data_IF_006890315081
#
_entry.id   IF_006890315081
#
_cell.length_a   1.000
_cell.length_b   1.000
_cell.length_c   1.000
_cell.angle_alpha   90.00
_cell.angle_beta   90.00
_cell.angle_gamma   90.00
#
_symmetry.space_group_name_H-M   'P 1'
#
loop_
_entity.id
_entity.type
_entity.pdbx_description
1 polymer ?
#
# COMPACT_ATOMS: atom_id res chain seq x y z
N UNK A 1 -8.57 18.82 0.32
CA UNK A 1 -8.68 18.06 1.47
C UNK A 1 -7.81 17.04 1.11
N UNK A 2 -6.96 16.86 2.28
CA UNK A 2 -6.44 15.11 2.03
C UNK A 2 -7.16 14.29 2.33
N UNK A 3 -6.68 13.34 1.26
CA UNK A 3 -7.77 11.75 1.69
C UNK A 3 -6.94 10.99 2.64
N UNK A 4 -7.47 10.84 3.55
CA UNK A 4 -7.40 9.74 4.47
C UNK A 4 -8.03 8.25 4.54
N UNK A 5 -6.94 7.28 4.87
CA UNK A 5 -8.03 5.88 4.82
C UNK A 5 -7.41 5.51 6.31
N UNK A 6 -8.18 4.14 6.64
CA UNK A 6 -8.28 3.34 7.52
C UNK A 6 -8.61 2.17 7.46
N UNK A 7 -7.69 1.22 7.62
CA UNK A 7 -8.16 -0.63 7.63
C UNK A 7 -9.19 -1.08 8.49
N UNK A 8 -10.47 -0.58 7.56
CA UNK A 8 -11.60 -1.06 8.32
C UNK A 8 -11.09 -2.84 8.87
N UNK A 9 -12.29 -2.92 10.07
CA UNK A 9 -12.21 -4.86 10.48
C UNK A 9 -13.68 -5.11 10.33
N UNK A 10 -13.75 -6.54 9.98
CA UNK A 10 -15.47 -6.90 9.90
C UNK A 10 -15.94 -7.01 10.84
N UNK A 11 -15.45 -7.14 12.82
CA UNK A 11 -15.86 -8.06 13.52
C UNK A 11 -16.51 -6.54 14.23
N UNK A 12 -16.01 -5.38 13.49
CA UNK A 12 -15.97 -3.83 14.37
C UNK A 12 -16.45 -2.96 13.31
N UNK A 13 -16.73 -3.05 12.12
CA UNK A 13 -17.08 -2.73 11.15
C UNK A 13 -17.98 -1.08 11.22
N UNK A 14 -18.98 -1.55 12.30
CA UNK A 14 -19.65 -0.17 12.47
C UNK A 14 -19.36 0.84 12.96
N UNK A 15 -18.38 0.70 14.14
CA UNK A 15 -17.37 1.64 14.73
C UNK A 15 -16.18 2.12 13.51
N UNK A 16 -15.65 1.67 12.69
CA UNK A 16 -15.34 2.03 11.71
C UNK A 16 -16.11 2.98 10.58
N UNK A 17 -16.95 2.50 10.07
CA UNK A 17 -17.56 3.45 9.57
C UNK A 17 -18.02 4.28 10.25
N UNK A 18 -18.61 4.80 12.00
CA UNK A 18 -18.96 6.38 12.57
C UNK A 18 -17.53 6.65 12.35
N UNK A 19 -16.58 6.19 12.54
CA UNK A 19 -15.17 7.13 12.84
C UNK A 19 -15.27 7.40 11.17
N UNK A 20 -15.25 6.89 10.16
CA UNK A 20 -14.57 7.45 8.55
C UNK A 20 -15.72 8.55 8.54
N UNK A 21 -17.11 9.04 8.64
CA UNK A 21 -17.86 9.03 8.37
C UNK A 21 -17.44 10.69 9.07
N UNK A 22 -17.40 10.77 10.25
CA UNK A 22 -16.79 11.94 11.22
C UNK A 22 -15.60 12.27 10.57
N UNK A 23 -14.67 11.41 10.66
CA UNK A 23 -13.36 12.24 10.06
C UNK A 23 -13.67 12.19 8.05
N UNK A 24 -14.32 12.07 7.37
CA UNK A 24 -14.18 12.14 6.09
C UNK A 24 -13.37 11.29 5.49
N UNK A 25 -13.01 10.14 6.38
CA UNK A 25 -12.11 8.79 5.63
C UNK A 25 -12.17 8.20 4.56
N UNK A 26 -11.73 7.45 3.48
CA UNK A 26 -11.47 6.07 2.98
C UNK A 26 -11.12 4.67 3.86
N UNK A 27 -11.32 4.00 3.23
CA UNK A 27 -11.05 2.67 3.44
C UNK A 27 -9.82 1.92 2.29
N UNK A 28 -9.07 1.41 3.05
CA UNK A 28 -8.21 0.50 2.87
C UNK A 28 -8.16 -0.68 2.91
N UNK A 29 -9.30 -2.11 2.39
CA UNK A 29 -9.26 -3.38 2.72
C UNK A 29 -8.06 -4.18 2.66
N UNK A 30 -8.07 -5.03 4.12
CA UNK A 30 -6.30 -5.32 4.45
C UNK A 30 -6.67 -6.65 4.79
N UNK A 31 -8.04 -7.01 4.46
CA UNK A 31 -9.15 -8.67 4.94
C UNK A 31 -7.99 -9.70 3.73
N UNK A 32 -8.02 -9.45 2.24
CA UNK A 32 -7.52 -10.11 0.91
C UNK A 32 -6.45 -10.56 1.15
N UNK A 33 -5.74 -10.92 1.91
CA UNK A 33 -4.23 -11.24 1.81
C UNK A 33 -3.57 -12.86 1.89
N UNK A 34 -4.55 -13.30 2.98
CA UNK A 34 -4.41 -14.64 3.59
C UNK A 34 -4.61 -15.53 2.84
N UNK A 35 -3.62 -16.83 2.04
CA UNK A 35 -4.12 -17.55 1.73
C UNK A 35 -5.39 -18.03 1.86
N UNK A 36 -6.05 -18.72 3.45
CA UNK A 36 -7.14 -19.27 3.87
C UNK A 36 -8.42 -18.69 3.62
N UNK A 37 -8.31 -17.03 3.37
CA UNK A 37 -9.53 -17.02 3.23
C UNK A 37 -9.80 -16.65 1.82
N UNK A 38 -8.61 -16.66 0.90
CA UNK A 38 -8.98 -16.48 -0.52
C UNK A 38 -8.69 -17.84 -1.14
N UNK A 39 -8.84 -18.82 -0.77
CA UNK A 39 -8.82 -19.96 -1.65
C UNK A 39 -9.85 -20.56 -0.46
N UNK A 40 -11.23 -20.11 -0.04
CA UNK A 40 -12.42 -20.47 0.70
C UNK A 40 -13.43 -19.52 0.23
N UNK A 41 -13.69 -20.04 -1.28
CA UNK A 41 -14.85 -18.87 -1.85
C UNK A 41 -16.32 -18.94 -1.15
N UNK A 42 -16.59 -19.51 -0.31
CA UNK A 42 -17.89 -18.89 0.34
C UNK A 42 -17.55 -18.01 1.41
N UNK A 43 -16.46 -18.16 2.18
CA UNK A 43 -15.93 -17.40 3.40
C UNK A 43 -15.79 -16.05 2.50
N UNK A 44 -15.04 -16.16 1.77
CA UNK A 44 -14.72 -14.65 0.62
C UNK A 44 -15.82 -13.84 0.03
N UNK A 45 -16.72 -14.97 -0.57
CA UNK A 45 -17.93 -13.83 -0.65
C UNK A 45 -18.58 -14.08 0.18
N UNK A 46 -18.83 -14.38 1.78
CA UNK A 46 -19.41 -13.51 2.65
C UNK A 46 -18.62 -12.28 3.30
N UNK A 47 -17.34 -12.33 3.35
CA UNK A 47 -16.47 -11.11 3.22
C UNK A 47 -17.02 -10.16 2.64
N UNK A 48 -16.93 -10.20 1.48
CA UNK A 48 -17.43 -9.36 0.00
C UNK A 48 -19.07 -8.97 0.82
N UNK A 49 -19.68 -9.68 0.80
CA UNK A 49 -20.93 -9.27 0.60
C UNK A 49 -21.25 -8.31 2.39
N UNK A 50 -20.64 -8.90 3.50
CA UNK A 50 -20.99 -8.15 4.26
C UNK A 50 -20.21 -6.46 3.88
N UNK A 51 -19.19 -6.09 3.47
CA UNK A 51 -19.04 -4.78 2.72
C UNK A 51 -19.95 -4.42 2.36
N UNK A 52 -20.07 -5.00 0.76
CA UNK A 52 -21.58 -4.51 -0.11
C UNK A 52 -22.70 -4.04 0.83
N UNK A 53 -23.01 -4.38 2.01
CA UNK A 53 -24.11 -4.72 2.39
C UNK A 53 -24.24 -2.84 3.38
N UNK A 54 -23.13 -2.24 3.29
CA UNK A 54 -22.88 -0.98 4.15
C UNK A 54 -22.86 0.23 3.14
N UNK A 55 -23.32 1.13 3.68
CA UNK A 55 -22.70 1.99 2.91
C UNK A 55 -21.29 2.70 2.85
N UNK A 56 -20.62 2.47 2.48
CA UNK A 56 -19.05 2.67 2.28
C UNK A 56 -18.45 4.01 2.14
N UNK A 57 -17.09 4.15 2.38
CA UNK A 57 -16.87 5.94 1.76
C UNK A 57 -16.38 5.25 0.68
N UNK A 58 -16.34 6.76 -0.13
CA UNK A 58 -16.72 7.11 -1.47
C UNK A 58 -15.12 6.36 -2.13
N UNK A 59 -14.15 6.59 -1.75
CA UNK A 59 -12.73 6.53 -1.59
C UNK A 59 -12.33 4.98 -0.94
N UNK A 60 -12.22 4.41 -1.82
CA UNK A 60 -11.31 3.07 -0.94
C UNK A 60 -10.30 2.29 -1.65
N UNK A 61 -9.23 1.70 -1.42
CA UNK A 61 -8.16 0.70 -1.85
C UNK A 61 -8.18 -0.52 -0.97
N UNK A 62 -7.56 -1.48 -1.80
CA UNK A 62 -7.33 -2.66 -1.33
C UNK A 62 -5.54 -2.95 -1.23
N UNK A 63 -5.56 -3.81 0.06
CA UNK A 63 -4.31 -4.48 -0.02
C UNK A 63 -4.24 -5.55 -0.57
N UNK A 64 -3.40 -5.80 -1.86
CA UNK A 64 -3.42 -7.52 -2.57
C UNK A 64 -2.79 -8.14 -1.57
N UNK A 65 -2.96 -9.41 -2.10
CA UNK A 65 -1.53 -10.57 -1.31
C UNK A 65 -0.43 -10.21 -1.62
N UNK A 66 0.04 -10.22 -0.23
CA UNK A 66 1.77 -9.83 -0.27
C UNK A 66 2.52 -10.70 0.15
N UNK A 67 2.01 -11.75 1.18
CA UNK A 67 3.16 -12.88 1.34
C UNK A 67 3.68 -14.16 0.57
N UNK A 68 4.38 -14.40 -0.41
CA UNK A 68 5.06 -15.46 -0.85
C UNK A 68 4.92 -15.00 -2.43
N UNK A 69 4.08 -13.43 -2.36
CA UNK A 69 3.73 -13.35 -4.07
C UNK A 69 5.03 -12.92 -4.81
N UNK A 70 5.22 -13.64 -5.73
CA UNK A 70 7.09 -13.75 -6.22
C UNK A 70 6.25 -13.73 -8.00
N UNK A 71 6.10 -12.68 -8.72
CA UNK A 71 6.08 -12.93 -10.02
C UNK A 71 7.19 -12.66 -11.02
N UNK A 72 8.28 -12.44 -10.36
CA UNK A 72 9.46 -12.49 -11.03
C UNK A 72 10.24 -13.55 -10.94
N UNK A 73 9.71 -14.59 -10.14
CA UNK A 73 10.04 -15.98 -9.20
C UNK A 73 11.01 -16.44 -10.95
N UNK A 74 12.24 -17.33 -10.48
CA UNK A 74 12.60 -18.16 -11.53
C UNK A 74 11.94 -19.57 -11.74
N UNK A 75 11.23 -19.81 -10.45
CA UNK A 75 10.34 -20.62 -10.76
C UNK A 75 9.00 -20.88 -11.32
N UNK A 76 8.50 -21.40 -12.45
CA UNK A 76 7.12 -21.56 -13.34
C UNK A 76 5.92 -21.66 -12.28
N UNK A 77 5.84 -22.48 -11.49
CA UNK A 77 5.28 -22.58 -10.29
C UNK A 77 4.58 -21.48 -9.57
N UNK A 78 5.96 -21.25 -8.87
CA UNK A 78 5.77 -20.08 -7.94
C UNK A 78 4.87 -18.47 -8.64
N UNK A 79 5.98 -18.26 -10.18
CA UNK A 79 4.82 -17.28 -10.58
C UNK A 79 3.43 -17.57 -10.96
N UNK A 80 2.89 -18.58 -11.39
CA UNK A 80 2.08 -19.17 -11.61
C UNK A 80 0.67 -18.88 -10.62
N UNK A 81 1.23 -19.18 -8.96
CA UNK A 81 0.99 -19.06 -7.99
C UNK A 81 0.43 -17.28 -7.74
N UNK A 82 1.64 -16.92 -7.99
CA UNK A 82 1.67 -15.52 -7.37
C UNK A 82 0.81 -14.69 -8.52
N UNK A 83 0.80 -14.83 -10.03
CA UNK A 83 -0.43 -14.15 -10.97
C UNK A 83 -1.91 -14.65 -10.56
N UNK A 84 -1.82 -15.79 -10.52
CA UNK A 84 -3.52 -16.18 -9.58
C UNK A 84 -3.77 -15.18 -8.52
N UNK A 85 -2.61 -15.42 -7.52
CA UNK A 85 -2.99 -14.13 -6.00
C UNK A 85 -3.45 -12.51 -6.68
N UNK A 86 -2.42 -12.14 -7.49
CA UNK A 86 -2.68 -10.92 -8.11
C UNK A 86 -3.58 -10.63 -8.48
N UNK A 87 -3.82 -11.10 -9.78
CA UNK A 87 -5.83 -10.97 -10.42
C UNK A 87 -6.58 -10.87 -9.58
N UNK A 88 -6.82 -12.41 -8.31
CA UNK A 88 -7.45 -12.48 -7.56
C UNK A 88 -7.94 -11.14 -6.48
N UNK A 89 -6.79 -10.56 -6.00
CA UNK A 89 -6.86 -9.04 -5.48
C UNK A 89 -7.21 -8.21 -6.61
N UNK A 90 -6.76 -8.40 -7.44
CA UNK A 90 -7.55 -6.86 -8.90
C UNK A 90 -9.23 -7.22 -8.85
N UNK A 91 -9.70 -8.70 -9.22
CA UNK A 91 -10.93 -8.65 -9.25
C UNK A 91 -11.93 -8.05 -8.38
N UNK A 92 -10.71 -8.85 -6.95
CA UNK A 92 -11.66 -8.40 -5.56
C UNK A 92 -12.18 -6.73 -5.70
N UNK A 93 -10.81 -6.02 -5.76
CA UNK A 93 -11.16 -4.30 -5.62
C UNK A 93 -12.09 -4.12 -6.36
N UNK A 94 -12.11 -4.75 -7.87
CA UNK A 94 -12.81 -4.02 -8.93
C UNK A 94 -14.59 -4.54 -8.11
N UNK A 95 -14.90 -5.68 -7.81
CA UNK A 95 -15.70 -6.12 -7.00
C UNK A 95 -16.62 -5.20 -6.15
N UNK A 96 -15.55 -4.62 -5.01
CA UNK A 96 -15.57 -3.77 -3.65
C UNK A 96 -15.90 -2.27 -4.24
N UNK A 97 -15.49 -2.04 -5.69
CA UNK A 97 -15.39 -0.41 -6.13
C UNK A 97 -14.12 0.09 -5.95
N UNK A 98 -13.05 -0.74 -5.75
CA UNK A 98 -11.85 -0.19 -4.78
C UNK A 98 -11.28 1.18 -6.16
N UNK A 99 -10.59 1.84 -5.73
CA UNK A 99 -9.75 3.06 -6.58
C UNK A 99 -8.06 2.09 -7.34
N UNK A 100 -7.84 1.51 -6.11
CA UNK A 100 -6.62 0.68 -6.10
C UNK A 100 -6.44 -0.25 -5.37
N UNK A 101 -5.64 -1.28 -6.02
CA UNK A 101 -4.44 -2.58 -5.50
C UNK A 101 -3.68 -2.03 -5.40
N UNK A 102 -3.00 -2.07 -3.90
CA UNK A 102 -1.06 -1.87 -3.47
C UNK A 102 -0.73 -3.58 -3.16
N UNK A 103 0.46 -3.35 -4.25
CA UNK A 103 0.88 -4.64 -3.96
C UNK A 103 2.33 -4.19 -3.50
N UNK A 104 3.79 -4.74 -2.92
CA UNK A 104 4.69 -5.46 -2.21
C UNK A 104 5.46 -5.39 -3.68
N UNK A 105 6.69 -4.48 -3.40
CA UNK A 105 7.83 -5.03 -4.66
C UNK A 105 8.54 -6.16 -4.43
N UNK A 106 8.48 -6.78 -3.00
CA UNK A 106 9.64 -8.15 -2.29
C UNK A 106 10.67 -8.11 -3.50
N UNK A 107 11.22 -7.11 -3.46
CA UNK A 107 12.83 -7.32 -3.45
C UNK A 107 13.78 -8.08 -2.40
N UNK A 108 14.45 -8.49 -2.72
CA UNK A 108 15.66 -9.32 -2.06
C UNK A 108 17.13 -8.34 -1.52
N UNK A 109 17.18 -7.28 -0.90
CA UNK A 109 18.16 -6.28 -0.95
C UNK A 109 19.51 -7.09 -0.97
N UNK A 110 19.94 -8.32 -0.51
CA UNK A 110 20.96 -9.11 -0.02
C UNK A 110 21.18 -9.75 -1.46
N UNK A 111 20.41 -9.93 -2.46
CA UNK A 111 20.63 -10.02 -3.92
C UNK A 111 20.68 -9.26 -4.85
N UNK A 112 22.02 -8.27 -4.93
CA UNK A 112 22.42 -7.01 -5.35
C UNK A 112 23.51 -7.06 -6.22
N UNK A 113 23.96 -7.74 -6.61
CA UNK A 113 24.48 -8.05 -8.16
C UNK A 113 23.90 -7.39 -9.22
N UNK A 114 24.71 -6.50 -9.88
CA UNK A 114 23.85 -5.67 -10.48
C UNK A 114 23.51 -6.98 -12.62
N UNK A 115 23.49 -8.24 -12.42
CA UNK A 115 22.52 -9.09 -13.28
C UNK A 115 21.42 -9.55 -12.21
N UNK A 116 21.39 -9.53 -11.45
CA UNK A 116 20.26 -9.73 -10.36
C UNK A 116 19.51 -8.88 -10.80
N UNK A 117 19.80 -7.62 -10.49
CA UNK A 117 19.05 -6.41 -10.28
C UNK A 117 18.51 -6.10 -11.65
N UNK A 118 19.35 -6.22 -12.75
CA UNK A 118 18.81 -5.71 -13.71
C UNK A 118 17.74 -7.16 -14.40
N UNK A 119 17.56 -8.11 -13.84
CA UNK A 119 16.83 -9.69 -14.11
C UNK A 119 15.56 -8.94 -13.35
N UNK A 120 15.49 -8.45 -12.25
CA UNK A 120 14.37 -8.27 -11.09
C UNK A 120 13.50 -7.36 -12.14
N UNK A 121 14.67 -5.74 -12.50
CA UNK A 121 13.68 -5.03 -13.11
C UNK A 121 12.70 -4.95 -14.54
N UNK A 122 13.68 -6.06 -15.60
CA UNK A 122 12.61 -6.39 -16.30
C UNK A 122 11.78 -7.48 -16.64
N UNK A 123 11.90 -8.39 -15.39
CA UNK A 123 10.79 -9.11 -15.45
C UNK A 123 9.88 -8.54 -14.44
N UNK A 124 9.71 -7.79 -14.06
CA UNK A 124 8.73 -6.51 -13.29
C UNK A 124 8.42 -5.85 -14.28
N UNK A 125 9.01 -5.16 -14.58
CA UNK A 125 8.71 -4.35 -15.59
C UNK A 125 7.40 -4.98 -16.85
N UNK A 126 7.84 -6.09 -17.13
CA UNK A 126 7.33 -6.55 -18.21
C UNK A 126 5.66 -7.24 -17.38
N UNK A 127 5.81 -7.54 -16.14
CA UNK A 127 5.03 -8.47 -15.30
C UNK A 127 3.74 -7.48 -15.30
N UNK A 128 3.99 -6.31 -14.15
CA UNK A 128 3.42 -4.87 -14.42
C UNK A 128 2.81 -4.28 -15.08
N UNK A 129 3.83 -4.37 -16.36
CA UNK A 129 3.46 -3.73 -17.49
C UNK A 129 1.93 -4.85 -18.21
N UNK A 130 2.18 -6.03 -17.88
CA UNK A 130 1.12 -6.58 -18.79
C UNK A 130 -0.27 -6.49 -18.08
N UNK A 131 -0.02 -6.47 -16.30
CA UNK A 131 -1.39 -6.36 -15.24
C UNK A 131 -1.73 -4.85 -15.60
N UNK A 132 -0.99 -3.86 -15.68
CA UNK A 132 -1.87 -2.13 -15.99
C UNK A 132 -2.53 -2.29 -17.45
N UNK A 133 -2.02 -3.62 -18.23
CA UNK A 133 -2.32 -3.25 -19.98
C UNK A 133 -3.77 -4.03 -19.41
N UNK A 134 -3.89 -4.84 -18.89
CA UNK A 134 -4.96 -5.98 -18.64
C UNK A 134 -6.01 -5.44 -17.83
N UNK A 135 -6.05 -4.83 -17.49
CA UNK A 135 -6.57 -3.83 -16.09
C UNK A 135 -6.72 -2.16 -16.13
N UNK A 136 -6.98 -1.28 -17.20
CA UNK A 136 -6.95 0.07 -17.21
C UNK A 136 -7.82 0.52 -16.41
N UNK A 137 -8.99 -0.02 -15.94
CA UNK A 137 -9.88 0.78 -15.28
C UNK A 137 -9.50 0.83 -13.33
N UNK A 138 -8.36 0.09 -13.24
CA UNK A 138 -8.56 0.05 -11.65
C UNK A 138 -6.55 0.24 -11.76
N UNK A 139 -6.21 1.01 -10.44
CA UNK A 139 -4.61 1.76 -10.39
C UNK A 139 -4.13 0.62 -9.57
N UNK A 140 -2.74 0.34 -9.37
CA UNK A 140 -2.07 0.02 -9.62
C UNK A 140 -0.89 0.19 -9.07
N UNK A 141 -0.75 0.18 -7.43
CA UNK A 141 0.40 0.55 -6.91
C UNK A 141 1.69 -0.07 -6.64
N UNK A 142 3.03 0.11 -6.60
CA UNK A 142 3.36 -0.84 -5.85
C UNK A 142 4.59 0.13 -4.88
N UNK A 143 4.46 -0.87 -3.38
CA UNK A 143 4.83 -0.44 -2.30
C UNK A 143 6.59 -0.74 -2.34
N UNK A 144 7.15 0.20 -1.52
CA UNK A 144 8.47 -0.34 -0.48
C UNK A 144 8.35 -1.25 0.48
N UNK A 145 9.35 -2.04 1.01
CA UNK A 145 9.18 -2.91 1.29
C UNK A 145 10.40 -2.83 2.35
N UNK A 146 11.27 -3.99 1.33
CA UNK A 146 12.93 -4.09 2.20
C UNK A 146 13.77 -3.50 1.40
N UNK A 147 13.33 -2.87 0.41
CA UNK A 147 14.01 -1.79 -0.34
C UNK A 147 14.83 -0.60 0.71
N UNK A 148 15.93 -1.05 0.61
CA UNK A 148 17.24 -0.10 1.41
C UNK A 148 17.46 1.43 1.20
N UNK A 149 17.03 1.35 -0.76
CA UNK A 149 16.81 2.94 -1.06
C UNK A 149 15.96 3.02 -1.93
N UNK A 150 15.70 4.42 -2.54
CA UNK A 150 14.54 4.70 -3.54
C UNK A 150 15.24 4.22 -4.94
N UNK A 151 16.15 3.59 -5.40
CA UNK A 151 16.96 3.81 -6.51
C UNK A 151 15.87 2.50 -7.26
N UNK A 152 15.91 1.49 -7.15
CA UNK A 152 15.04 0.04 -7.75
C UNK A 152 13.83 0.81 -8.06
N UNK A 153 12.81 1.46 -7.07
CA UNK A 153 11.78 1.33 -7.73
C UNK A 153 11.51 2.72 -8.07
N UNK A 154 12.62 3.60 -8.06
CA UNK A 154 12.54 4.88 -9.28
C UNK A 154 12.86 4.28 -10.90
N UNK A 155 13.85 2.77 -11.03
CA UNK A 155 14.22 2.55 -12.14
C UNK A 155 13.42 1.66 -12.44
N UNK A 156 12.60 1.16 -11.64
CA UNK A 156 10.80 0.43 -12.36
C UNK A 156 9.84 1.39 -12.67
N UNK A 157 9.39 2.37 -11.91
CA UNK A 157 8.79 3.64 -12.16
C UNK A 157 8.93 3.79 -13.13
N UNK A 158 10.00 4.38 -13.79
CA UNK A 158 10.56 4.69 -14.76
C UNK A 158 9.86 3.92 -16.29
N UNK A 159 10.30 2.54 -15.98
CA UNK A 159 10.19 1.89 -17.14
C UNK A 159 8.15 1.56 -16.95
N UNK A 160 7.78 1.70 -16.08
CA UNK A 160 5.93 1.94 -15.87
C UNK A 160 5.07 2.88 -16.15
N UNK A 161 5.60 4.32 -16.10
CA UNK A 161 5.20 5.59 -16.13
C UNK A 161 4.49 5.65 -17.52
N UNK A 162 4.67 5.08 -18.62
CA UNK A 162 3.77 5.27 -19.52
C UNK A 162 1.99 4.91 -19.11
N UNK A 163 1.77 3.75 -18.11
CA UNK A 163 0.95 3.61 -17.96
C UNK A 163 -0.04 4.62 -16.83
N UNK A 164 -1.14 5.40 -17.13
CA UNK A 164 -1.81 6.24 -16.67
C UNK A 164 -2.13 5.57 -14.98
N UNK A 165 -2.37 4.22 -14.96
CA UNK A 165 -2.72 3.64 -13.81
C UNK A 165 -1.95 3.03 -13.04
N UNK A 166 -1.07 3.39 -13.14
CA UNK A 166 0.80 3.20 -12.33
C UNK A 166 0.69 3.67 -11.84
N UNK A 167 1.36 3.61 -10.06
CA UNK A 167 1.56 4.80 -9.25
C UNK A 167 2.72 4.07 -8.04
N UNK A 168 2.83 4.75 -7.50
CA UNK A 168 3.80 4.04 -5.97
C UNK A 168 3.30 4.54 -4.96
N UNK A 169 2.95 3.27 -3.64
CA UNK A 169 2.47 3.57 -2.46
C UNK A 169 3.55 3.91 -1.59
N UNK A 170 4.29 4.96 -1.23
CA UNK A 170 5.57 5.42 -0.48
C UNK A 170 4.73 4.41 1.15
N UNK A 171 5.23 3.22 1.67
CA UNK A 171 5.40 3.24 2.94
C UNK A 171 6.66 4.34 3.40
N UNK A 172 6.06 5.15 4.36
CA UNK A 172 7.01 6.00 5.48
C UNK A 172 7.63 5.21 6.15
N UNK A 173 7.14 4.77 7.23
CA UNK A 173 7.52 4.10 7.92
C UNK A 173 8.63 2.84 7.76
N UNK A 174 8.23 2.30 6.27
CA UNK A 174 9.79 0.71 5.57
C UNK A 174 10.87 2.49 5.13
N UNK A 175 10.41 3.11 4.87
CA UNK A 175 11.33 3.80 4.10
C UNK A 175 12.34 4.76 5.64
N UNK A 176 11.46 4.58 6.43
CA UNK A 176 12.18 4.93 7.95
C UNK A 176 13.64 4.15 8.60
N UNK A 177 13.04 2.73 8.18
CA UNK A 177 14.03 1.89 8.37
C UNK A 177 14.70 1.09 7.86
N UNK A 178 14.98 1.98 6.18
CA UNK A 178 15.76 1.74 5.21
C UNK A 178 17.01 2.49 5.43
N UNK A 179 18.37 2.51 4.40
CA UNK A 179 19.25 2.95 4.81
C UNK A 179 19.20 4.30 4.44
N UNK A 180 18.27 4.64 2.77
CA UNK A 180 18.07 6.31 2.79
C UNK A 180 17.36 6.82 3.80
N UNK A 181 17.15 8.10 4.16
CA UNK A 181 16.73 8.93 4.91
C UNK A 181 15.05 8.87 4.08
N UNK A 182 13.86 8.88 4.82
CA UNK A 182 12.54 9.41 4.29
C UNK A 182 12.32 10.26 3.39
N UNK A 183 13.25 11.43 3.63
CA UNK A 183 13.03 12.15 2.96
C UNK A 183 13.55 12.12 1.25
N UNK A 184 14.60 11.34 1.18
CA UNK A 184 14.92 11.05 0.02
C UNK A 184 13.74 10.28 -0.66
N UNK A 185 13.71 9.26 -0.24
CA UNK A 185 12.38 8.42 -0.83
C UNK A 185 11.56 9.36 -1.39
N UNK A 186 10.80 10.30 -0.64
CA UNK A 186 9.95 11.49 -0.83
C UNK A 186 10.47 12.13 -2.18
N UNK A 187 11.14 12.61 -1.96
CA UNK A 187 11.93 13.33 -3.32
C UNK A 187 12.11 12.64 -4.57
N UNK A 188 12.64 11.64 -4.11
CA UNK A 188 12.60 10.74 -5.37
C UNK A 188 11.90 10.29 -6.21
N UNK A 189 10.94 9.84 -5.52
CA UNK A 189 9.82 8.91 -5.99
C UNK A 189 8.41 10.28 -6.50
N UNK A 190 8.71 11.37 -6.16
CA UNK A 190 7.30 12.69 -5.92
C UNK A 190 6.69 12.46 -7.16
N UNK A 191 7.05 12.37 -8.64
CA UNK A 191 6.81 12.43 -9.53
C UNK A 191 5.33 10.67 -9.47
N UNK A 192 5.37 9.47 -8.64
CA UNK A 192 4.82 8.38 -8.96
C UNK A 192 4.29 8.70 -7.91
N UNK A 193 4.75 9.12 -7.02
CA UNK A 193 4.03 8.50 -5.70
C UNK A 193 2.17 9.15 -5.77
N UNK A 194 1.05 8.05 -5.43
CA UNK A 194 -0.09 8.52 -5.54
C UNK A 194 -0.72 7.78 -4.17
N UNK A 195 -0.20 7.42 -3.28
CA UNK A 195 -0.44 6.74 -2.22
C UNK A 195 0.38 6.14 -0.59
N UNK A 196 0.39 6.83 0.13
CA UNK A 196 1.21 6.47 1.47
C UNK A 196 0.20 6.19 2.44
N UNK A 197 1.62 5.07 3.04
CA UNK A 197 1.23 4.84 4.31
C UNK A 197 2.10 4.61 5.33
N UNK A 198 1.33 5.27 6.29
CA UNK A 198 2.16 5.95 7.72
C UNK A 198 1.76 5.11 8.81
N UNK A 199 2.66 4.70 9.44
CA UNK A 199 2.36 4.41 11.12
C UNK A 199 3.87 4.77 11.75
N UNK A 200 3.78 4.19 13.13
CA UNK A 200 5.07 4.62 13.58
C UNK A 200 5.95 3.53 13.80
N UNK A 201 7.06 3.55 14.60
CA UNK A 201 8.22 2.26 15.14
C UNK A 201 8.87 2.97 15.22
N UNK A 202 9.94 2.39 15.97
CA UNK A 202 11.28 2.38 16.92
C UNK A 202 12.49 2.70 16.04
N UNK A 203 12.73 2.30 14.97
CA UNK A 203 13.63 2.78 14.17
C UNK A 203 14.39 1.32 13.62
N UNK A 204 13.95 0.28 14.64
CA UNK A 204 14.45 -1.16 14.07
C UNK A 204 13.41 -2.23 13.74
N UNK A 205 12.08 -2.02 13.71
CA UNK A 205 11.15 -2.95 13.59
C UNK A 205 9.92 -2.28 13.19
N UNK A 206 8.81 -3.54 12.14
CA UNK A 206 7.78 -2.77 11.66
C UNK A 206 6.53 -3.12 12.54
N UNK A 207 6.44 -1.83 13.56
CA UNK A 207 5.71 -1.93 14.15
C UNK A 207 4.35 -1.67 14.39
N UNK A 208 3.59 -1.08 13.55
CA UNK A 208 2.60 -0.64 13.11
C UNK A 208 2.02 0.26 14.58
N UNK A 209 3.18 1.31 15.16
CA UNK A 209 2.45 1.93 16.10
C UNK A 209 1.49 3.22 16.07
N UNK A 210 0.82 3.35 16.46
CA UNK A 210 -0.28 4.97 16.34
C UNK A 210 0.84 6.03 16.58
N UNK A 211 0.92 6.60 15.12
CA UNK A 211 1.84 8.29 14.85
C UNK A 211 1.88 8.98 15.83
N UNK A 212 2.85 8.86 16.50
CA UNK A 212 3.75 9.43 17.32
C UNK A 212 3.84 8.59 19.26
N UNK A 213 3.70 7.26 18.60
CA UNK A 213 4.31 6.71 19.71
C UNK A 213 5.47 5.95 19.66
N UNK A 214 5.99 6.22 18.22
CA UNK A 214 7.68 5.63 17.92
C UNK A 214 8.48 6.64 17.84
N UNK A 215 9.28 6.41 17.05
CA UNK A 215 10.71 7.17 16.86
C UNK A 215 10.53 8.23 15.29
N UNK A 216 9.50 8.16 14.78
CA UNK A 216 9.84 8.75 13.15
C UNK A 216 9.64 9.85 13.13
N UNK A 217 10.47 10.72 12.52
CA UNK A 217 10.56 11.85 12.15
C UNK A 217 8.99 12.22 11.67
N UNK A 218 7.98 12.69 12.56
CA UNK A 218 6.78 13.79 11.82
C UNK A 218 6.64 14.74 11.38
N UNK A 219 7.94 15.51 11.68
CA UNK A 219 8.05 16.93 11.27
C UNK A 219 8.76 16.43 9.65
N UNK A 220 9.66 15.89 9.40
CA UNK A 220 10.03 15.58 8.15
C UNK A 220 8.92 14.75 7.10
N UNK A 221 7.91 13.73 7.79
CA UNK A 221 6.92 13.88 6.91
C UNK A 221 6.46 14.86 6.26
N UNK A 222 5.35 15.55 7.14
CA UNK A 222 4.74 16.63 7.00
C UNK A 222 5.26 17.85 5.75
N UNK A 223 6.51 18.17 6.17
CA UNK A 223 7.39 18.98 5.17
C UNK A 223 7.56 18.01 3.97
N UNK A 224 7.63 16.90 3.62
CA UNK A 224 7.90 15.65 2.32
C UNK A 224 6.69 15.96 2.05
N UNK A 225 5.57 15.38 3.17
CA UNK A 225 4.05 15.95 2.25
C UNK A 225 3.49 16.85 1.56
N UNK A 226 3.93 17.99 2.24
CA UNK A 226 3.73 19.38 1.50
C UNK A 226 4.66 19.72 0.18
N UNK A 227 5.51 19.32 0.59
CA UNK A 227 7.08 19.58 -0.79
C UNK A 227 6.40 18.85 -1.97
N UNK A 228 6.57 17.09 -1.71
CA UNK A 228 6.45 16.23 -2.47
C UNK A 228 5.17 15.58 -3.27
N UNK A 229 3.95 15.18 -2.08
CA UNK A 229 3.38 14.31 -2.33
C UNK A 229 1.53 14.77 -1.52
N UNK A 230 0.96 16.23 -2.06
CA UNK A 230 0.35 16.76 -1.61
C UNK A 230 -0.96 16.21 -2.24
N UNK A 231 -1.10 15.65 -3.32
CA UNK A 231 -2.58 14.73 -4.46
C UNK A 231 -1.80 13.40 -3.64
N UNK A 232 -1.11 12.91 -3.22
CA UNK A 232 -1.54 11.32 -2.62
C UNK A 232 -2.29 11.19 -1.63
N UNK A 233 -2.87 9.89 -1.25
CA UNK A 233 -4.10 9.42 -0.52
C UNK A 233 -3.26 9.01 0.86
N UNK A 234 -3.54 9.21 1.92
CA UNK A 234 -2.50 8.63 2.93
C UNK A 234 -3.72 7.32 3.97
N UNK A 235 -2.64 6.19 4.01
CA UNK A 235 -3.37 5.15 4.91
C UNK A 235 -2.74 5.13 6.23
N UNK A 236 -3.26 5.63 7.35
CA UNK A 236 -3.21 5.40 8.70
C UNK A 236 -2.98 3.72 9.08
N UNK A 237 -2.07 3.47 8.81
CA UNK A 237 -1.97 1.94 8.86
C UNK A 237 -1.32 1.16 10.17
N UNK A 238 -2.39 0.94 11.20
CA UNK A 238 -2.79 0.63 12.16
C UNK A 238 -3.91 -0.25 12.32
N UNK A 239 -3.37 -1.49 13.36
CA UNK A 239 -4.07 -2.31 13.37
C UNK A 239 -6.02 -2.77 14.42
N UNK A 240 -5.99 -1.58 15.32
CA UNK A 240 -6.54 -1.15 16.26
C UNK A 240 -7.23 0.27 16.00
N UNK A 241 -8.80 0.67 16.13
CA UNK A 241 -9.38 1.55 16.54
C UNK A 241 -8.76 2.48 17.64
N UNK A 242 -8.68 1.83 18.49
CA UNK A 242 -8.03 3.27 19.25
C UNK A 242 -6.26 3.70 19.11
N UNK A 243 -5.31 3.08 18.07
CA UNK A 243 -4.85 3.34 17.22
C UNK A 243 -4.71 4.21 16.75
N UNK A 244 -5.50 4.20 15.50
CA UNK A 244 -6.74 5.33 14.48
C UNK A 244 -6.88 6.55 15.04
N UNK A 245 -7.61 6.10 16.35
CA UNK A 245 -7.97 7.62 17.15
C UNK A 245 -6.84 8.59 17.97
N UNK A 246 -6.02 7.67 18.29
CA UNK A 246 -4.82 8.46 19.21
C UNK A 246 -4.18 8.78 17.36
N UNK A 247 -3.76 8.25 16.66
CA UNK A 247 -3.23 8.92 15.22
C UNK A 247 -3.91 10.10 14.66
N UNK A 248 -6.08 10.22 14.70
CA UNK A 248 -6.40 10.86 14.03
C UNK A 248 -6.09 12.51 15.24
N UNK A 249 -5.97 11.89 16.31
CA UNK A 249 -5.53 13.27 17.56
C UNK A 249 -4.40 13.87 17.37
N UNK A 250 -3.12 13.00 17.02
CA UNK A 250 -1.90 13.87 16.58
C UNK A 250 -2.09 14.63 14.60
N UNK A 251 -2.46 13.92 14.26
CA UNK A 251 -2.77 14.64 12.68
C UNK A 251 -3.58 16.27 13.39
N UNK A 252 -4.58 15.83 13.94
CA UNK A 252 -5.13 17.29 14.50
C UNK A 252 -4.30 18.48 15.08
N UNK A 253 -3.56 17.76 16.34
CA UNK A 253 -2.73 18.43 16.88
C UNK A 253 -1.70 19.15 16.40
N UNK A 254 -1.24 18.36 14.91
CA UNK A 254 0.22 18.93 14.43
C UNK A 254 0.24 19.79 12.86
N UNK A 255 -1.59 19.96 12.76
CA UNK A 255 -2.48 20.63 11.81
C UNK A 255 -2.41 20.00 10.56
N UNK A 256 -2.00 18.44 10.76
CA UNK A 256 -1.93 18.05 9.46
C UNK A 256 -3.34 17.70 8.39
N UNK A 257 -4.31 17.99 9.59
CA UNK A 257 -5.95 17.69 9.36
C UNK A 257 -6.68 18.67 9.92
#
# INVERSE_FOLDING_TARGET
>A
MKQLLIIPKQDELEEYLSVAEEYKLGFEYNDFFLPDLLDDEEKLKDVIAKYKACELPKYTTLHGAFFDVIPFSMDKRIRQISDARIRQSVEIAKELGAKAVIFHTNYNPFLNSSAYVESWLQSNAKYWGGILKEYPDINIYLENMFDTTPDLMVALSERLCEYANYGVCLDYAHASLSKAAPEIWAERLSKYVKHIHINDNDLVSDLHLAWGDGKINREGFYRCYDKYMQNASVLIETSTMENVKRTLEMLKKENFI
#
